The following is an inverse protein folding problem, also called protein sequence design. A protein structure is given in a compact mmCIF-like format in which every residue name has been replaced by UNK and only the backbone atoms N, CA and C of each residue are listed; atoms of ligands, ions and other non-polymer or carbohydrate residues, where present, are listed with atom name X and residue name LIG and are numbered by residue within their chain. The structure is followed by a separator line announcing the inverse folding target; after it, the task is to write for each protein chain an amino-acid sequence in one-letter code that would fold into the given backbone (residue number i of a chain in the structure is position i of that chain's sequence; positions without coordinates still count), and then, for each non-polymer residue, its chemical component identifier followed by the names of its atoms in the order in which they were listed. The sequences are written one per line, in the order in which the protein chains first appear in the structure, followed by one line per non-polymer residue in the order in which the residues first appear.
data_IF_777069068153
#
_entry.id   IF_777069068153
#
_cell.length_a   1.000
_cell.length_b   1.000
_cell.length_c   1.000
_cell.angle_alpha   90.00
_cell.angle_beta   90.00
_cell.angle_gamma   90.00
#
_symmetry.space_group_name_H-M   'P 1'
#
loop_
_entity.id
_entity.type
_entity.pdbx_description
1 polymer ?
#
# COMPACT_ATOMS: atom_id res chain seq x y z
N UNK A 1 -20.60 -9.28 -19.62
CA UNK A 1 -19.40 -9.58 -20.43
C UNK A 1 -18.95 -8.62 -21.84
N UNK A 2 -18.09 -8.13 -21.79
CA UNK A 2 -17.67 -7.75 -22.82
C UNK A 2 -17.23 -8.24 -24.15
N UNK A 3 -17.39 -7.57 -25.51
CA UNK A 3 -16.52 -7.99 -26.83
C UNK A 3 -15.74 -7.39 -27.21
N UNK A 4 -15.46 -6.06 -26.88
CA UNK A 4 -14.55 -5.39 -27.57
C UNK A 4 -14.26 -4.20 -26.56
N UNK A 5 -13.26 -3.42 -26.80
CA UNK A 5 -12.81 -2.36 -26.39
C UNK A 5 -13.13 -1.15 -26.37
N UNK A 6 -13.50 -0.22 -25.62
CA UNK A 6 -13.91 0.77 -25.64
C UNK A 6 -14.05 1.60 -24.09
N UNK A 7 -15.26 3.09 -24.37
CA UNK A 7 -14.95 3.14 -23.08
C UNK A 7 -16.77 3.18 -22.20
N UNK A 8 -16.90 2.95 -20.98
CA UNK A 8 -17.98 2.55 -20.60
C UNK A 8 -18.72 3.75 -19.88
N UNK A 9 -19.79 3.88 -20.60
CA UNK A 9 -20.56 5.41 -20.30
C UNK A 9 -19.86 6.55 -20.38
N UNK A 10 -20.84 7.74 -19.79
CA UNK A 10 -19.93 8.86 -20.73
C UNK A 10 -18.78 9.65 -19.79
N UNK A 11 -18.23 10.59 -19.99
CA UNK A 11 -16.81 11.02 -19.78
C UNK A 11 -16.72 11.39 -17.93
N UNK A 12 -17.85 11.94 -17.78
CA UNK A 12 -17.87 12.19 -16.28
C UNK A 12 -19.23 11.48 -15.61
N UNK A 13 -19.44 10.43 -15.96
CA UNK A 13 -20.63 9.22 -15.36
C UNK A 13 -19.63 8.78 -14.79
N UNK A 14 -20.49 7.97 -13.62
CA UNK A 14 -19.79 6.99 -12.80
C UNK A 14 -20.26 5.75 -13.10
N UNK A 15 -19.01 4.88 -13.41
CA UNK A 15 -19.49 3.79 -13.41
C UNK A 15 -19.52 2.84 -12.40
N UNK A 16 -20.57 1.96 -12.06
CA UNK A 16 -21.39 1.91 -10.53
C UNK A 16 -21.23 0.23 -10.99
N UNK A 17 -20.23 -0.58 -9.83
CA UNK A 17 -20.76 -1.87 -9.66
C UNK A 17 -21.01 -1.93 -8.42
N UNK A 18 -22.43 -2.30 -8.33
CA UNK A 18 -23.02 -2.40 -6.32
C UNK A 18 -23.17 -3.82 -6.23
N UNK A 19 -22.74 -4.81 -7.23
CA UNK A 19 -22.85 -5.91 -6.71
C UNK A 19 -22.57 -7.00 -8.18
N UNK A 20 -23.17 -8.19 -8.03
CA UNK A 20 -22.57 -8.99 -9.48
C UNK A 20 -21.27 -9.00 -10.14
N UNK A 21 -20.91 -9.28 -11.33
CA UNK A 21 -19.59 -9.07 -11.81
C UNK A 21 -19.93 -8.50 -13.24
N UNK A 22 -18.70 -7.18 -13.22
CA UNK A 22 -18.65 -7.08 -14.76
C UNK A 22 -17.52 -7.68 -14.90
N UNK A 23 -17.31 -8.14 -16.05
CA UNK A 23 -16.35 -8.83 -16.92
C UNK A 23 -16.51 -8.42 -17.83
N UNK A 24 -14.76 -8.00 -18.07
CA UNK A 24 -14.36 -6.85 -19.11
C UNK A 24 -14.18 -7.67 -20.06
N UNK A 25 -14.29 -9.28 -20.46
CA UNK A 25 -13.84 -10.22 -21.61
C UNK A 25 -12.49 -10.43 -22.16
N UNK A 26 -11.29 -10.31 -21.17
CA UNK A 26 -10.02 -9.98 -21.64
C UNK A 26 -9.80 -8.68 -22.19
N UNK A 27 -10.55 -7.74 -22.47
CA UNK A 27 -10.35 -6.58 -23.18
C UNK A 27 -10.10 -5.62 -21.96
N UNK A 28 -9.35 -4.08 -22.85
CA UNK A 28 -9.60 -3.49 -22.36
C UNK A 28 -10.05 -1.67 -22.21
N UNK A 29 -11.19 -1.79 -21.22
CA UNK A 29 -12.12 -0.26 -21.40
C UNK A 29 -11.71 0.79 -20.29
N UNK A 30 -12.02 1.90 -21.16
CA UNK A 30 -11.59 2.68 -20.51
C UNK A 30 -13.37 3.49 -19.59
N UNK A 31 -13.63 4.50 -18.43
CA UNK A 31 -14.39 4.70 -17.82
C UNK A 31 -14.26 6.07 -17.08
N UNK A 32 -15.24 6.48 -16.49
CA UNK A 32 -15.02 8.08 -15.75
C UNK A 32 -14.62 7.48 -14.38
N UNK A 33 -15.08 8.22 -13.35
CA UNK A 33 -14.93 7.23 -12.24
C UNK A 33 -15.48 6.11 -11.75
N UNK A 34 -14.89 4.96 -11.29
CA UNK A 34 -15.40 3.87 -11.31
C UNK A 34 -15.23 3.42 -9.58
N UNK A 35 -16.56 2.86 -9.52
CA UNK A 35 -17.55 2.67 -8.05
C UNK A 35 -17.65 1.79 -7.90
N UNK A 36 -16.85 0.90 -6.79
CA UNK A 36 -17.48 -0.52 -6.44
C UNK A 36 -17.80 -0.77 -5.08
N UNK A 37 -19.28 -0.64 -4.87
CA UNK A 37 -19.64 -0.60 -3.62
C UNK A 37 -19.99 -2.14 -2.85
N UNK A 38 -19.92 -3.32 -4.36
CA UNK A 38 -19.81 -4.60 -3.89
C UNK A 38 -19.89 -5.53 -5.24
N UNK A 39 -19.74 -6.87 -4.84
CA UNK A 39 -19.12 -7.50 -6.59
C UNK A 39 -18.33 -7.56 -6.64
N UNK A 40 -17.62 -8.03 -8.22
CA UNK A 40 -16.80 -8.25 -8.47
C UNK A 40 -16.34 -7.69 -10.19
N UNK A 41 -14.79 -7.21 -10.14
CA UNK A 41 -14.62 -6.45 -11.72
C UNK A 41 -13.22 -7.41 -11.84
N UNK A 42 -13.77 -8.07 -13.77
CA UNK A 42 -13.12 -9.30 -13.75
C UNK A 42 -12.30 -9.24 -15.37
N UNK A 43 -11.17 -9.60 -15.47
CA UNK A 43 -10.57 -10.44 -16.72
C UNK A 43 -10.64 -9.48 -17.78
N UNK A 44 -9.55 -8.72 -17.58
CA UNK A 44 -9.15 -7.58 -18.62
C UNK A 44 -8.42 -6.06 -17.82
N UNK A 45 -8.73 -4.88 -18.42
CA UNK A 45 -8.14 -4.04 -17.89
C UNK A 45 -9.17 -3.02 -18.18
N UNK A 46 -8.76 -2.21 -16.64
CA UNK A 46 -9.90 -1.25 -17.06
C UNK A 46 -9.34 0.31 -16.30
N UNK A 47 -9.65 1.37 -17.12
CA UNK A 47 -8.56 2.85 -16.98
C UNK A 47 -9.88 3.60 -16.39
N UNK A 48 -9.65 4.01 -15.28
CA UNK A 48 -10.97 4.63 -14.69
C UNK A 48 -10.29 6.40 -14.65
N UNK A 49 -10.74 7.29 -14.58
CA UNK A 49 -10.23 8.53 -13.84
C UNK A 49 -10.15 8.52 -12.32
N UNK A 50 -10.58 7.75 -11.83
CA UNK A 50 -10.81 7.77 -9.90
C UNK A 50 -11.04 6.11 -10.03
N UNK A 51 -10.71 5.39 -8.87
CA UNK A 51 -11.49 4.42 -8.59
C UNK A 51 -11.93 4.64 -6.95
N UNK A 52 -13.11 4.57 -6.69
CA UNK A 52 -13.75 4.80 -5.28
C UNK A 52 -14.42 2.95 -4.99
N UNK A 53 -13.37 2.40 -4.10
CA UNK A 53 -13.67 1.13 -3.54
C UNK A 53 -14.08 1.01 -2.52
N UNK A 54 -15.63 -0.11 -2.29
CA UNK A 54 -15.94 0.24 -0.59
C UNK A 54 -15.78 -1.32 0.18
N UNK A 55 -16.22 -2.36 -0.86
CA UNK A 55 -16.39 -4.09 -0.92
C UNK A 55 -16.22 -4.59 -2.44
N UNK A 56 -15.77 -5.87 -2.52
CA UNK A 56 -15.67 -6.30 -3.01
C UNK A 56 -14.44 -7.17 -4.15
N UNK A 57 -14.14 -7.98 -4.91
CA UNK A 57 -13.15 -8.08 -5.35
C UNK A 57 -12.84 -7.69 -6.59
N UNK A 58 -11.47 -7.51 -6.93
CA UNK A 58 -11.09 -6.88 -8.39
C UNK A 58 -9.87 -7.74 -9.03
N UNK A 59 -10.61 -8.90 -10.05
CA UNK A 59 -9.43 -9.88 -10.62
C UNK A 59 -9.67 -9.01 -12.18
N UNK A 60 -9.38 -7.76 -12.08
CA UNK A 60 -9.06 -6.97 -13.20
C UNK A 60 -7.85 -6.15 -13.02
N UNK A 61 -6.95 -5.72 -13.80
CA UNK A 61 -5.86 -4.72 -13.84
C UNK A 61 -6.68 -3.36 -14.08
N UNK A 62 -6.75 -2.46 -13.19
CA UNK A 62 -6.97 -1.21 -12.70
C UNK A 62 -5.49 -0.28 -13.57
N UNK A 63 -5.64 0.75 -13.83
CA UNK A 63 -4.90 1.46 -15.05
C UNK A 63 -5.22 2.81 -15.12
N UNK A 64 -3.86 3.46 -15.44
CA UNK A 64 -4.26 4.84 -16.31
C UNK A 64 -3.79 5.85 -14.97
N UNK A 65 -4.25 7.06 -15.05
CA UNK A 65 -3.62 8.25 -14.13
C UNK A 65 -4.63 8.62 -12.84
N UNK A 66 -5.72 7.49 -12.85
CA UNK A 66 -6.76 7.82 -11.45
C UNK A 66 -6.01 7.38 -9.95
N UNK A 67 -6.30 7.76 -9.50
CA UNK A 67 -6.09 6.96 -7.90
C UNK A 67 -7.02 6.37 -7.25
N UNK A 68 -6.70 5.47 -6.49
CA UNK A 68 -7.36 4.33 -5.48
C UNK A 68 -7.66 5.03 -4.06
N UNK A 69 -9.35 4.93 -3.90
CA UNK A 69 -9.71 5.17 -2.56
C UNK A 69 -10.61 3.99 -1.74
N UNK A 70 -10.29 3.68 -0.59
CA UNK A 70 -10.67 2.59 -0.55
C UNK A 70 -11.38 3.36 0.98
N UNK A 71 -12.92 3.09 0.63
CA UNK A 71 -13.81 3.17 1.72
C UNK A 71 -14.78 2.70 1.95
N UNK A 72 -15.44 2.63 3.20
CA UNK A 72 -16.63 2.05 3.53
C UNK A 72 -15.93 0.64 4.44
N UNK A 73 -17.14 0.32 5.78
CA UNK A 73 -16.54 -0.67 6.73
C UNK A 73 -15.60 -2.14 5.93
N UNK A 74 -16.25 -2.64 4.24
CA UNK A 74 -15.83 -3.65 4.03
C UNK A 74 -14.61 -3.88 3.55
N UNK A 75 -14.69 -4.87 2.66
CA UNK A 75 -13.36 -5.57 2.31
C UNK A 75 -12.96 -5.48 0.39
N UNK A 76 -11.60 -4.82 0.01
CA UNK A 76 -11.64 -5.02 -0.84
C UNK A 76 -10.13 -5.73 -1.56
N UNK A 77 -10.25 -6.74 -2.55
CA UNK A 77 -9.54 -7.62 -2.82
C UNK A 77 -9.00 -7.38 -3.61
N UNK A 78 -7.36 -7.54 -3.78
CA UNK A 78 -7.02 -7.10 -5.10
C UNK A 78 -5.91 -8.01 -5.31
N UNK A 79 -6.23 -8.68 -7.06
CA UNK A 79 -5.75 -10.20 -7.21
C UNK A 79 -5.30 -9.77 -8.31
N UNK A 80 -4.68 -8.60 -8.95
CA UNK A 80 -4.13 -8.68 -10.14
C UNK A 80 -2.80 -7.24 -10.08
N UNK A 81 -1.92 -7.61 -10.87
CA UNK A 81 -0.60 -6.36 -10.97
C UNK A 81 -1.32 -4.93 -10.93
N UNK A 82 -2.03 -3.87 -10.62
CA UNK A 82 -2.04 -2.72 -10.97
C UNK A 82 -0.97 -1.63 -11.33
N UNK A 83 -1.73 -0.87 -12.17
CA UNK A 83 -0.68 -0.25 -12.99
C UNK A 83 -1.26 1.39 -13.11
N UNK A 84 -2.13 1.60 -12.03
CA UNK A 84 -3.04 2.91 -11.73
C UNK A 84 -1.57 3.89 -11.55
N UNK A 85 -1.24 5.19 -11.69
CA UNK A 85 -0.14 6.35 -10.97
C UNK A 85 -0.44 6.42 -10.39
N UNK A 86 -1.84 6.99 -9.87
CA UNK A 86 -2.24 7.93 -8.97
C UNK A 86 -1.75 7.30 -7.70
N UNK A 87 -2.23 8.23 -6.31
CA UNK A 87 -2.21 7.41 -4.86
C UNK A 87 -3.23 6.27 -4.69
N UNK A 88 -2.50 5.51 -3.62
CA UNK A 88 -3.39 4.74 -2.89
C UNK A 88 -4.24 5.41 -1.17
N UNK A 89 -5.51 5.29 -1.23
CA UNK A 89 -5.87 6.52 -0.17
C UNK A 89 -6.76 4.77 0.67
N UNK A 90 -6.41 4.64 1.66
CA UNK A 90 -7.26 3.73 2.34
C UNK A 90 -8.25 4.64 3.65
N UNK A 91 -8.99 4.80 3.97
CA UNK A 91 -9.44 6.08 4.99
C UNK A 91 -10.91 5.11 6.01
N UNK A 92 -10.98 4.21 5.48
CA UNK A 92 -11.78 2.92 6.55
C UNK A 92 -11.89 1.39 5.41
N UNK A 93 -12.12 0.06 6.32
CA UNK A 93 -12.10 -1.51 6.24
C UNK A 93 -10.58 -1.70 5.39
N UNK A 94 -10.75 -2.66 4.57
CA UNK A 94 -9.60 -3.32 4.38
C UNK A 94 -9.47 -2.62 3.27
N UNK A 95 -8.56 -2.82 2.80
CA UNK A 95 -7.86 -3.28 1.10
C UNK A 95 -6.95 -4.29 1.30
N UNK A 96 -7.03 -5.18 0.94
CA UNK A 96 -6.55 -6.56 0.97
C UNK A 96 -5.79 -6.91 -0.47
N UNK A 97 -4.17 -6.89 -0.18
CA UNK A 97 -3.10 -7.71 -1.36
C UNK A 97 -3.07 -9.32 -1.30
N UNK A 98 -3.86 -9.53 -2.77
CA UNK A 98 -4.57 -11.11 -2.84
C UNK A 98 -3.23 -11.64 -3.69
N UNK A 99 -2.34 -10.59 -4.29
CA UNK A 99 -1.17 -10.89 -5.09
C UNK A 99 0.38 -10.40 -4.72
N UNK A 100 1.39 -10.75 -4.97
CA UNK A 100 2.52 -9.83 -4.63
C UNK A 100 2.35 -8.50 -5.99
N UNK A 101 2.68 -7.59 -5.59
CA UNK A 101 2.51 -6.10 -6.13
C UNK A 101 1.32 -5.92 -6.91
N UNK A 102 0.24 -6.41 -6.16
CA UNK A 102 -0.89 -5.74 -6.31
C UNK A 102 -1.07 -3.79 -6.33
N UNK A 103 -0.57 -3.60 -5.07
CA UNK A 103 -0.65 -1.80 -5.56
C UNK A 103 0.75 -1.93 -6.67
N UNK A 104 0.68 -0.51 -7.11
CA UNK A 104 1.66 -0.10 -8.13
C UNK A 104 2.70 0.21 -7.09
N UNK A 105 4.15 0.11 -7.59
CA UNK A 105 5.05 0.41 -6.74
C UNK A 105 5.87 1.97 -6.89
N UNK A 106 5.19 2.60 -7.50
CA UNK A 106 4.97 3.91 -7.77
C UNK A 106 3.88 4.75 -6.93
N UNK A 107 3.03 4.41 -6.15
CA UNK A 107 2.22 4.33 -5.57
C UNK A 107 1.99 5.18 -3.95
N UNK A 108 2.21 6.40 -3.99
CA UNK A 108 2.18 7.23 -2.55
C UNK A 108 0.44 6.49 -2.02
N UNK A 109 1.16 5.93 -0.80
CA UNK A 109 0.09 4.87 0.06
C UNK A 109 -0.38 5.76 1.16
N UNK A 110 -1.45 5.88 1.65
CA UNK A 110 -2.07 7.25 2.63
C UNK A 110 -3.24 6.03 3.18
N UNK A 111 -2.43 5.17 4.58
CA UNK A 111 -3.35 4.54 5.85
C UNK A 111 -4.12 5.58 6.62
N UNK A 112 -5.47 5.83 6.70
CA UNK A 112 -5.60 6.84 7.58
C UNK A 112 -6.82 6.48 8.29
N UNK A 113 -6.89 6.49 9.60
CA UNK A 113 -8.11 6.61 10.66
C UNK A 113 -8.32 5.27 10.59
N UNK A 114 -9.36 4.66 10.50
CA UNK A 114 -9.71 3.21 10.80
C UNK A 114 -9.74 2.18 9.24
N UNK A 115 -8.80 2.83 8.81
CA UNK A 115 -8.31 2.57 7.11
C UNK A 115 -7.00 1.34 7.77
N UNK A 116 -7.37 -0.07 7.00
CA UNK A 116 -6.45 -0.70 7.08
C UNK A 116 -5.45 -1.37 5.71
N UNK A 117 -4.60 -1.79 5.59
CA UNK A 117 -4.15 -2.36 4.48
C UNK A 117 -3.52 -3.88 4.81
N UNK A 118 -3.88 -4.66 4.15
CA UNK A 118 -3.55 -6.17 4.77
C UNK A 118 -2.72 -6.86 3.79
N UNK A 119 -1.58 -6.97 3.61
CA UNK A 119 -0.59 -7.98 2.77
C UNK A 119 -1.25 -9.23 2.79
N UNK A 120 -1.77 -9.66 3.79
CA UNK A 120 -2.02 -11.09 3.52
C UNK A 120 -1.05 -12.36 3.19
N UNK A 121 0.18 -11.73 3.29
CA UNK A 121 1.57 -12.53 3.22
C UNK A 121 1.98 -12.75 1.86
N UNK A 122 1.26 -11.43 0.89
CA UNK A 122 1.92 -11.00 -0.52
C UNK A 122 2.98 -9.48 -0.42
N UNK A 123 4.21 -9.97 -0.93
CA UNK A 123 4.71 -8.94 -0.87
C UNK A 123 4.71 -7.56 -1.56
N UNK A 124 4.61 -6.29 -1.05
CA UNK A 124 4.29 -5.01 -1.61
C UNK A 124 5.07 -4.09 -1.28
N UNK A 125 5.35 -3.52 -2.77
CA UNK A 125 6.33 -1.93 -2.67
C UNK A 125 5.53 -0.56 -2.74
N UNK A 126 5.64 0.35 -2.32
CA UNK A 126 4.88 1.59 -2.65
C UNK A 126 5.95 2.66 -2.35
N UNK A 127 5.94 3.70 -3.03
CA UNK A 127 6.62 4.96 -3.25
C UNK A 127 7.10 5.47 -2.21
N UNK A 128 5.70 5.84 -0.90
CA UNK A 128 6.04 6.58 0.30
C UNK A 128 4.67 5.76 0.97
N UNK A 129 4.79 5.60 2.54
CA UNK A 129 3.91 5.00 3.37
C UNK A 129 3.34 6.32 4.50
N UNK A 130 1.99 6.82 4.31
CA UNK A 130 2.00 8.27 4.84
C UNK A 130 0.19 7.43 5.81
N UNK A 131 -0.04 8.41 6.99
CA UNK A 131 -1.11 8.22 7.50
C UNK A 131 -1.04 7.22 9.08
N UNK A 132 -1.92 7.46 9.70
CA UNK A 132 -2.26 6.99 10.85
C UNK A 132 -2.91 5.74 11.01
N UNK A 133 -3.35 4.68 10.30
CA UNK A 133 -4.03 3.34 10.00
C UNK A 133 -3.48 2.85 10.32
N UNK A 134 -3.82 1.31 9.54
CA UNK A 134 -3.40 0.04 9.85
C UNK A 134 -2.50 -0.39 8.71
N UNK A 135 -0.95 -1.32 8.98
CA UNK A 135 -0.48 -2.02 7.85
C UNK A 135 -0.45 -3.66 8.51
N UNK A 136 -0.90 -4.35 7.84
CA UNK A 136 -1.04 -5.94 8.59
C UNK A 136 0.12 -6.31 7.28
N UNK A 137 1.41 -6.63 7.75
CA UNK A 137 1.82 -7.30 7.13
C UNK A 137 1.63 -9.19 6.86
N UNK A 138 1.22 -9.47 7.43
CA UNK A 138 1.00 -11.22 7.99
C UNK A 138 2.66 -12.05 7.99
N UNK A 139 3.18 -12.51 7.11
CA UNK A 139 4.78 -13.16 7.13
C UNK A 139 5.00 -12.36 5.47
N UNK A 140 4.87 -11.05 4.83
CA UNK A 140 4.74 -10.67 3.64
C UNK A 140 6.42 -9.67 4.23
N UNK A 141 7.39 -9.23 2.70
CA UNK A 141 7.90 -8.19 3.25
C UNK A 141 7.56 -7.00 2.30
N UNK A 142 7.04 -5.91 3.17
CA UNK A 142 6.52 -4.62 2.82
C UNK A 142 7.72 -3.88 2.48
N UNK A 143 7.94 -3.13 1.06
CA UNK A 143 8.80 -2.16 1.15
C UNK A 143 8.39 -0.40 1.05
N UNK A 144 9.18 0.36 1.62
CA UNK A 144 8.47 1.33 1.51
C UNK A 144 10.12 2.65 0.85
N UNK A 145 9.36 3.67 0.51
CA UNK A 145 10.23 4.82 0.14
C UNK A 145 10.95 4.56 -1.16
N UNK A 146 10.77 3.93 -2.24
CA UNK A 146 11.11 3.86 -3.44
C UNK A 146 11.21 5.51 -4.28
N UNK A 147 10.44 6.27 -4.02
CA UNK A 147 10.21 7.55 -4.59
C UNK A 147 11.62 8.40 -4.00
N UNK A 148 11.99 7.87 -3.03
CA UNK A 148 13.34 8.94 -1.86
C UNK A 148 13.02 9.74 -1.39
N UNK A 149 11.31 10.00 -1.44
CA UNK A 149 10.84 11.24 -0.78
C UNK A 149 10.85 10.91 0.88
N UNK A 150 10.28 12.17 1.97
CA UNK A 150 10.09 11.98 3.12
C UNK A 150 8.77 11.56 3.10
N UNK A 151 8.27 10.71 4.35
CA UNK A 151 7.26 10.09 4.65
C UNK A 151 7.31 10.20 5.99
N UNK A 152 5.90 10.18 6.58
CA UNK A 152 5.57 10.42 8.16
C UNK A 152 4.22 9.27 8.56
N UNK A 153 4.07 7.88 8.98
CA UNK A 153 3.61 6.91 9.22
C UNK A 153 3.09 7.14 10.88
N UNK A 154 2.29 7.41 11.56
CA UNK A 154 2.13 7.74 12.96
C UNK A 154 1.11 6.28 13.30
N UNK A 155 0.59 5.58 12.32
CA UNK A 155 -0.03 4.41 12.64
C UNK A 155 0.83 3.20 13.04
N UNK A 156 -0.25 1.82 12.91
CA UNK A 156 0.68 0.64 14.07
C UNK A 156 1.10 0.07 12.13
N UNK A 157 1.62 -0.55 12.20
CA UNK A 157 2.31 -1.74 11.21
C UNK A 157 2.35 -3.16 12.16
N UNK A 158 2.02 -4.07 12.05
CA UNK A 158 1.69 -5.41 12.65
C UNK A 158 2.48 -6.79 12.09
N UNK A 159 2.71 -7.41 12.50
CA UNK A 159 2.87 -8.82 11.41
C UNK A 159 4.05 -9.54 12.38
N UNK A 160 4.57 -10.50 11.20
CA UNK A 160 5.55 -11.25 11.40
C UNK A 160 6.89 -11.48 10.11
N UNK A 161 5.91 -10.58 9.34
CA UNK A 161 6.90 -10.31 8.00
C UNK A 161 7.99 -8.78 8.46
N UNK A 162 8.24 -9.01 7.33
CA UNK A 162 9.42 -8.02 7.05
C UNK A 162 8.85 -6.64 6.66
N UNK A 163 9.53 -4.80 7.15
CA UNK A 163 9.56 -3.94 6.71
C UNK A 163 10.88 -3.83 6.68
N UNK A 164 11.15 -3.04 5.10
CA UNK A 164 11.99 -2.47 4.02
C UNK A 164 11.80 -1.06 3.91
N UNK A 165 13.10 -0.14 4.36
CA UNK A 165 12.80 0.87 4.22
C UNK A 165 14.00 1.25 3.24
N UNK A 166 13.72 1.81 2.04
CA UNK A 166 14.38 1.76 0.37
C UNK A 166 14.35 3.36 0.16
N UNK A 167 14.98 3.75 -0.71
CA UNK A 167 15.53 4.92 -0.82
C UNK A 167 15.76 6.14 -0.09
N UNK A 168 16.31 7.18 -1.15
CA UNK A 168 17.31 8.08 0.02
C UNK A 168 16.11 9.24 0.60
N UNK A 169 14.84 9.11 0.65
CA UNK A 169 14.22 9.76 2.00
C UNK A 169 13.96 9.50 3.27
N UNK A 170 13.35 10.25 4.04
CA UNK A 170 13.31 9.50 5.44
C UNK A 170 11.96 8.66 5.59
N UNK A 171 11.78 7.72 6.14
CA UNK A 171 10.12 7.33 7.02
C UNK A 171 10.44 7.46 8.61
N UNK A 172 9.17 8.35 9.11
CA UNK A 172 8.80 8.71 10.11
C UNK A 172 8.23 7.59 11.09
N UNK A 173 8.52 6.92 11.48
CA UNK A 173 7.57 6.11 12.44
C UNK A 173 7.53 6.44 13.66
N UNK A 174 6.01 6.87 13.97
CA UNK A 174 5.67 7.50 15.20
C UNK A 174 4.55 6.67 15.93
N UNK A 175 4.10 5.86 15.63
CA UNK A 175 3.12 4.89 16.31
C UNK A 175 3.66 3.88 16.49
N UNK A 176 2.88 3.21 17.34
CA UNK A 176 3.24 1.50 17.85
C UNK A 176 3.11 0.99 16.69
N UNK A 177 3.98 -0.18 16.59
CA UNK A 177 4.21 -1.20 15.13
C UNK A 177 4.94 -2.21 16.18
N UNK A 178 3.69 -2.75 16.40
CA UNK A 178 4.01 -4.15 17.48
C UNK A 178 4.77 -5.48 15.96
N UNK A 179 5.99 -5.16 15.83
CA UNK A 179 6.22 -5.96 14.39
C UNK A 179 6.77 -7.30 15.29
N UNK A 180 6.72 -8.68 14.45
CA UNK A 180 7.51 -9.59 15.19
C UNK A 180 8.36 -9.96 13.95
N UNK A 181 8.86 -9.75 12.79
CA UNK A 181 9.32 -10.14 12.30
C UNK A 181 10.56 -8.71 11.88
N UNK A 182 11.31 -8.77 10.72
CA UNK A 182 12.53 -7.90 10.94
C UNK A 182 12.64 -6.57 10.35
N UNK A 183 12.96 -5.62 10.51
CA UNK A 183 13.12 -4.72 9.83
C UNK A 183 14.72 -3.99 9.44
N UNK A 184 14.28 -3.45 7.76
CA UNK A 184 15.88 -3.34 7.55
C UNK A 184 15.82 -2.13 6.93
N UNK A 185 16.80 -1.50 7.01
CA UNK A 185 17.02 0.30 6.98
C UNK A 185 18.39 -0.10 5.85
N UNK A 186 17.56 -0.29 4.45
CA UNK A 186 18.15 -0.63 3.46
C UNK A 186 18.76 0.79 2.95
N UNK A 187 18.22 1.68 3.03
CA UNK A 187 18.66 3.18 2.02
C UNK A 187 18.19 4.02 2.90
N UNK A 188 19.07 5.70 3.28
CA UNK A 188 18.00 6.52 3.54
C UNK A 188 18.24 6.75 5.10
N UNK A 189 16.90 7.04 5.32
CA UNK A 189 16.74 7.32 7.55
C UNK A 189 15.31 6.29 7.00
N UNK A 190 15.58 5.71 8.59
CA UNK A 190 14.46 5.69 9.36
C UNK A 190 14.25 6.42 10.74
N UNK A 191 13.71 7.02 11.02
CA UNK A 191 13.45 7.75 12.19
C UNK A 191 12.35 6.96 12.98
N UNK A 192 12.96 6.29 14.23
CA UNK A 192 11.45 5.74 14.98
C UNK A 192 11.32 6.89 16.17
N UNK A 193 10.23 7.21 16.29
CA UNK A 193 9.56 8.12 17.63
C UNK A 193 8.45 7.21 18.57
N UNK A 194 7.90 6.12 17.93
CA UNK A 194 7.39 4.96 18.34
C UNK A 194 8.17 3.62 19.14
N UNK A 195 7.10 2.64 18.59
CA UNK A 195 7.62 1.41 19.20
C UNK A 195 7.68 0.14 18.06
N UNK A 196 9.15 -0.39 17.72
CA UNK A 196 8.92 -1.59 16.49
C UNK A 196 8.60 -2.51 17.00
N UNK A 197 8.09 -2.99 18.18
CA UNK A 197 7.93 -4.12 18.71
C UNK A 197 9.68 -5.08 19.10
N UNK A 198 8.92 -6.36 19.04
CA UNK A 198 9.76 -7.56 19.25
C UNK A 198 11.33 -7.50 17.86
N UNK A 199 11.23 -6.31 17.24
CA UNK A 199 11.70 -6.60 15.09
C UNK A 199 13.37 -5.93 15.77
N UNK A 200 14.02 -7.11 14.60
CA UNK A 200 15.46 -7.03 14.53
C UNK A 200 15.64 -6.07 13.48
N UNK A 201 16.11 -4.91 14.15
CA UNK A 201 16.34 -3.92 13.34
C UNK A 201 17.93 -3.87 12.52
N UNK A 202 18.18 -4.00 11.40
CA UNK A 202 19.75 -4.18 10.28
C UNK A 202 19.80 -2.64 9.67
N UNK A 203 20.53 -1.60 9.81
CA UNK A 203 20.65 -0.69 8.78
C UNK A 203 22.30 -1.03 8.40
N UNK A 204 21.49 -1.06 6.77
CA UNK A 204 22.97 -1.18 5.80
C UNK A 204 24.04 0.22 5.46
N UNK A 205 24.92 -0.02 4.51
CA UNK A 205 26.14 0.90 4.64
C UNK A 205 25.10 2.00 4.27
N UNK A 206 25.44 2.82 4.50
CA UNK A 206 25.15 4.51 4.00
C UNK A 206 23.99 5.07 4.48
N UNK A 207 22.73 3.85 5.12
CA UNK A 207 22.00 3.76 5.64
C UNK A 207 21.71 4.74 6.80
N UNK A 208 20.71 5.23 8.20
CA UNK A 208 20.59 5.96 9.28
C UNK A 208 19.91 5.38 9.76
N UNK A 209 19.75 4.51 11.14
CA UNK A 209 18.38 4.78 11.95
C UNK A 209 18.49 5.84 12.63
N UNK A 210 17.59 6.47 13.04
CA UNK A 210 17.65 7.73 13.90
C UNK A 210 15.92 7.98 15.03
N UNK A 211 16.07 9.10 16.05
CA UNK A 211 15.16 8.92 17.06
C UNK A 211 14.99 8.70 18.58
N UNK A 212 13.93 8.46 18.83
CA UNK A 212 13.29 8.30 20.27
C UNK A 212 13.12 7.18 20.77
N UNK A 213 12.23 6.35 19.91
CA UNK A 213 11.47 5.26 20.30
C UNK A 213 12.56 4.19 20.73
N UNK A 214 11.63 2.98 20.49
CA UNK A 214 11.94 1.65 21.20
C UNK A 214 12.49 0.45 20.22
N UNK A 215 13.47 -0.21 19.98
CA UNK A 215 13.74 -1.37 19.10
C UNK A 215 13.60 -2.73 20.09
N UNK A 216 13.42 -3.73 19.07
CA UNK A 216 13.64 -4.93 19.88
C UNK A 216 15.12 -5.14 19.79
N UNK A 217 15.56 -5.77 18.40
CA UNK A 217 17.08 -5.29 18.68
C UNK A 217 17.55 -4.66 17.56
N UNK A 218 19.21 -4.22 17.30
CA UNK A 218 19.55 -3.06 16.48
C UNK A 218 20.73 -3.92 15.97
N UNK A 219 21.13 -3.87 14.90
CA UNK A 219 22.43 -4.73 14.06
C UNK A 219 22.80 -3.67 12.99
N UNK A 220 24.03 -3.02 13.29
CA UNK A 220 24.47 -1.69 12.29
C UNK A 220 26.01 -2.29 11.72
N UNK A 221 25.46 -2.64 10.24
CA UNK A 221 26.58 -2.87 9.13
C UNK A 221 27.66 -1.95 8.99
N UNK A 222 28.67 -2.52 8.57
CA UNK A 222 29.76 -1.68 8.26
C UNK A 222 29.33 -0.50 7.38
N UNK A 223 29.58 0.65 7.28
CA UNK A 223 29.12 1.90 7.00
C UNK A 223 27.87 2.52 7.85
N UNK A 224 27.14 1.35 7.94
CA UNK A 224 25.88 1.87 7.98
C UNK A 224 25.99 3.09 9.71
N UNK A 225 24.71 3.69 10.46
CA UNK A 225 25.18 4.83 11.36
C UNK A 225 23.44 4.82 12.23
N UNK A 226 23.75 4.71 13.45
CA UNK A 226 22.73 4.85 14.64
C UNK A 226 23.04 6.28 14.92
N UNK A 227 22.23 7.73 14.91
CA UNK A 227 21.79 8.89 15.26
C UNK A 227 20.93 9.35 16.18
N UNK A 228 20.82 8.56 17.64
CA UNK A 228 20.19 8.87 18.57
C UNK A 228 19.60 10.24 19.17
N UNK A 229 18.23 10.74 19.24
CA UNK A 229 18.22 11.74 20.28
C UNK A 229 18.07 12.64 19.09
N UNK A 230 16.88 12.65 18.17
CA UNK A 230 16.50 13.68 17.28
C UNK A 230 14.75 14.70 17.95
#
# INVERSE_FOLDING_TARGET
KLTSTGRLGAADAALVVGGGTLDLGGTSASAGPVVLTAGTIRNGTLRGAIYRLQAGTVDAVLSGAGSLAKSGDGTVLLNQANSYSGATTVTNGILRAGIAGALPAGTTLIVAGAGSLDLAGTNQSVAALNGDGRVSLGGATFTVGSNGGDALFSGTIDGTGALVKAGAGRLDLTGNSPLAGSVTVAEGRLRVGGNLGAADVSVASGAIIEGTGTLGGLSIRSGGRLAPGY
#
